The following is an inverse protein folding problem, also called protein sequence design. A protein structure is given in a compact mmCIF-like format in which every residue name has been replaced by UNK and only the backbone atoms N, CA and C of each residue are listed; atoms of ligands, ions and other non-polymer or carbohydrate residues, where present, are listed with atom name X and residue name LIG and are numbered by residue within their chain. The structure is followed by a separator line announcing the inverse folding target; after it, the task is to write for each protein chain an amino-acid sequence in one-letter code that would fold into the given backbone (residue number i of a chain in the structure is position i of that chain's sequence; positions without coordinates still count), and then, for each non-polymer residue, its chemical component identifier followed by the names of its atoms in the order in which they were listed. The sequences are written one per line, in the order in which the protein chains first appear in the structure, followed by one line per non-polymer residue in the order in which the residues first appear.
data_IF_697732388870
#
_entry.id   IF_697732388870
#
_cell.length_a   1.000
_cell.length_b   1.000
_cell.length_c   1.000
_cell.angle_alpha   90.00
_cell.angle_beta   90.00
_cell.angle_gamma   90.00
#
_symmetry.space_group_name_H-M   'P 1'
#
loop_
_entity.id
_entity.type
_entity.pdbx_description
1 polymer ?
#
# COMPACT_ATOMS: atom_id res chain seq x y z
N UNK A 1 8.97 -13.31 35.18
CA UNK A 1 9.86 -13.08 34.10
C UNK A 1 9.20 -12.25 33.10
N UNK A 2 9.48 -10.84 33.10
CA UNK A 2 9.34 -9.90 31.97
C UNK A 2 9.90 -10.21 30.70
N UNK A 3 9.67 -10.75 29.82
CA UNK A 3 10.07 -10.99 28.29
C UNK A 3 10.83 -9.84 27.68
N UNK A 4 11.75 -9.58 27.62
CA UNK A 4 13.22 -9.01 27.46
C UNK A 4 12.56 -8.16 25.63
N UNK A 5 11.68 -7.97 25.45
CA UNK A 5 11.29 -7.00 24.60
C UNK A 5 12.61 -5.98 23.61
N UNK A 6 12.45 -6.42 22.41
CA UNK A 6 13.26 -5.24 21.64
C UNK A 6 12.72 -3.84 21.98
N UNK A 7 13.45 -2.73 21.87
CA UNK A 7 12.74 -1.59 22.49
C UNK A 7 13.90 0.09 21.46
N UNK A 8 13.03 0.40 20.93
CA UNK A 8 13.74 1.74 20.16
C UNK A 8 12.65 2.62 19.80
N UNK A 9 13.38 3.53 20.35
CA UNK A 9 13.22 5.07 20.37
C UNK A 9 13.14 5.67 18.60
N UNK A 10 12.02 5.77 18.28
CA UNK A 10 11.77 5.96 16.99
C UNK A 10 12.70 7.94 16.70
N UNK A 11 13.77 7.71 15.82
CA UNK A 11 14.10 9.53 15.07
C UNK A 11 13.64 9.77 14.40
N UNK A 12 13.61 8.51 13.57
CA UNK A 12 13.35 9.36 11.79
C UNK A 12 12.85 7.49 11.11
N UNK A 13 11.68 7.89 10.36
CA UNK A 13 11.10 7.16 9.42
C UNK A 13 10.67 7.20 8.10
N UNK A 14 11.69 6.27 7.06
CA UNK A 14 11.41 6.49 5.99
C UNK A 14 11.18 5.13 5.13
N UNK A 15 10.54 5.55 3.89
CA UNK A 15 10.53 4.32 3.09
C UNK A 15 11.21 4.32 2.04
N UNK A 16 11.54 3.33 1.44
CA UNK A 16 11.83 3.12 -0.05
C UNK A 16 11.17 2.17 -0.76
N UNK A 17 11.33 2.10 -2.11
CA UNK A 17 10.75 1.00 -2.76
C UNK A 17 11.73 -0.25 -3.42
N UNK A 18 11.54 -1.32 -3.55
CA UNK A 18 12.37 -2.51 -3.83
C UNK A 18 11.50 -3.65 -4.06
N UNK A 19 12.53 -4.59 -4.69
CA UNK A 19 11.69 -5.51 -5.18
C UNK A 19 11.43 -7.11 -3.61
N UNK A 20 10.37 -7.63 -3.86
CA UNK A 20 10.16 -8.41 -2.90
C UNK A 20 10.99 -9.02 -2.06
N UNK A 21 11.39 -8.82 -0.98
CA UNK A 21 12.40 -10.01 -0.35
C UNK A 21 12.07 -11.17 0.24
N UNK A 22 12.62 -11.72 0.68
CA UNK A 22 12.07 -13.72 1.52
C UNK A 22 10.94 -13.47 2.23
N UNK A 23 11.12 -11.87 2.99
CA UNK A 23 10.13 -12.34 3.66
C UNK A 23 8.43 -11.82 3.14
N UNK A 24 8.69 -10.72 2.26
CA UNK A 24 7.59 -10.29 1.16
C UNK A 24 7.27 -11.30 0.76
N UNK A 25 7.92 -12.01 0.34
CA UNK A 25 7.31 -13.37 -1.03
C UNK A 25 6.57 -14.51 0.28
N UNK A 26 6.84 -14.38 1.37
CA UNK A 26 6.18 -15.55 2.18
C UNK A 26 4.75 -15.00 2.73
N UNK A 27 4.72 -13.84 2.34
CA UNK A 27 3.21 -13.03 2.83
C UNK A 27 2.35 -12.64 1.48
N UNK A 28 3.11 -12.30 0.44
CA UNK A 28 2.50 -12.03 -0.77
C UNK A 28 3.13 -12.70 -1.91
N UNK A 29 3.00 -13.95 -1.95
CA UNK A 29 4.02 -14.75 -2.94
C UNK A 29 3.89 -14.79 -5.23
N UNK A 30 2.59 -13.60 -5.04
CA UNK A 30 1.93 -13.11 -6.35
C UNK A 30 2.71 -11.80 -6.75
N UNK A 31 2.85 -11.12 -5.69
CA UNK A 31 3.79 -9.82 -5.90
C UNK A 31 4.81 -9.97 -6.91
N UNK A 32 5.21 -9.18 -7.46
CA UNK A 32 5.86 -9.13 -8.62
C UNK A 32 6.60 -7.91 -8.48
N UNK A 33 5.84 -6.87 -8.49
CA UNK A 33 6.19 -5.15 -8.18
C UNK A 33 6.55 -5.08 -7.37
N UNK A 34 7.15 -3.90 -7.13
CA UNK A 34 8.62 -3.10 -6.49
C UNK A 34 7.01 -2.80 -4.76
N UNK A 35 7.29 -3.34 -4.05
CA UNK A 35 7.09 -3.21 -2.56
C UNK A 35 7.84 -1.75 -1.60
N UNK A 36 7.01 -1.37 -0.68
CA UNK A 36 7.36 -0.46 0.39
C UNK A 36 7.85 -1.43 1.49
N UNK A 37 9.50 -0.75 1.52
CA UNK A 37 10.12 -1.47 2.76
C UNK A 37 10.20 0.45 3.91
N UNK A 38 9.95 -0.18 4.98
CA UNK A 38 10.12 0.79 6.21
C UNK A 38 11.77 0.72 6.59
N UNK A 39 12.28 2.10 6.79
CA UNK A 39 13.51 2.14 7.51
C UNK A 39 13.38 3.07 8.75
N UNK A 40 13.42 2.38 10.17
CA UNK A 40 13.10 3.02 11.53
C UNK A 40 14.64 3.34 11.90
N UNK A 41 14.80 4.59 11.69
CA UNK A 41 16.33 4.99 12.35
C UNK A 41 16.09 4.94 13.78
N UNK A 42 16.77 4.80 15.14
CA UNK A 42 16.61 4.89 16.21
C UNK A 42 17.51 4.70 17.43
N UNK A 43 17.74 4.99 18.65
CA UNK A 43 18.06 4.57 19.70
C UNK A 43 17.44 3.84 20.67
N UNK A 44 18.32 2.48 20.94
CA UNK A 44 18.15 1.62 22.09
C UNK A 44 18.45 2.20 23.49
N UNK A 45 17.46 1.60 24.25
CA UNK A 45 17.48 2.03 25.78
C UNK A 45 19.28 1.95 26.25
N UNK A 46 20.28 1.29 25.95
CA UNK A 46 21.41 1.01 26.02
C UNK A 46 22.34 2.24 25.28
N UNK A 47 21.47 3.19 24.17
CA UNK A 47 22.03 4.29 23.82
C UNK A 47 22.98 3.83 22.60
N UNK A 48 22.67 2.97 22.15
CA UNK A 48 22.97 2.41 20.76
C UNK A 48 21.89 2.63 19.82
N UNK A 49 22.78 2.90 18.38
CA UNK A 49 21.92 3.63 17.12
C UNK A 49 21.21 1.91 16.57
N UNK A 50 20.66 1.89 16.53
CA UNK A 50 20.02 0.60 14.93
C UNK A 50 18.88 1.19 14.08
N UNK A 51 18.90 0.45 13.01
CA UNK A 51 18.02 0.50 11.89
C UNK A 51 17.29 -0.17 11.53
N UNK A 52 15.99 -0.53 11.59
CA UNK A 52 14.68 -1.58 11.93
C UNK A 52 14.42 -1.66 10.44
N UNK A 53 14.14 -2.39 9.76
CA UNK A 53 13.31 -2.45 8.17
C UNK A 53 11.99 -3.53 8.86
N UNK A 54 11.18 -2.75 8.22
CA UNK A 54 9.80 -3.19 8.50
C UNK A 54 9.23 -3.58 7.34
N UNK A 55 9.21 -4.97 6.90
CA UNK A 55 8.73 -5.52 5.71
C UNK A 55 7.29 -5.96 5.73
N UNK A 56 6.43 -6.62 4.59
CA UNK A 56 4.76 -7.09 4.57
C UNK A 56 4.26 -6.15 5.23
N UNK A 57 4.29 -4.48 4.51
CA UNK A 57 2.79 -3.68 4.69
C UNK A 57 3.25 -2.94 2.87
N UNK A 58 1.48 -2.68 3.05
CA UNK A 58 0.86 -2.46 1.84
C UNK A 58 0.13 -1.38 1.48
N UNK A 59 -0.03 -0.35 1.14
CA UNK A 59 -0.99 1.48 1.20
C UNK A 59 -2.01 0.31 0.88
N UNK A 60 -2.97 1.04 1.40
CA UNK A 60 -5.06 0.61 1.15
C UNK A 60 -5.16 1.76 1.12
N UNK A 61 -6.68 1.92 0.06
CA UNK A 61 -7.51 2.85 0.35
C UNK A 61 -8.95 2.52 0.62
N UNK A 62 -9.72 3.59 1.54
CA UNK A 62 -11.23 3.11 1.60
C UNK A 62 -11.92 3.53 0.44
N UNK A 63 -12.82 3.29 -0.31
CA UNK A 63 -13.65 3.50 -1.24
C UNK A 63 -14.84 3.27 -0.88
N UNK A 64 -15.80 4.53 -1.11
CA UNK A 64 -16.99 4.52 -0.81
C UNK A 64 -18.42 3.08 -2.12
N UNK A 65 -19.01 2.52 -1.95
CA UNK A 65 -19.97 1.89 -3.22
C UNK A 65 -20.66 2.41 -3.26
N UNK A 66 -21.48 2.72 -4.15
CA UNK A 66 -23.10 3.03 -4.08
C UNK A 66 -23.76 1.87 -3.79
N UNK A 67 -23.55 1.02 -4.41
CA UNK A 67 -24.45 -0.61 -4.41
C UNK A 67 -23.54 -1.23 -3.61
N UNK A 68 -24.05 -2.90 -3.83
CA UNK A 68 -23.69 -4.29 -2.85
C UNK A 68 -22.34 -4.07 -3.84
N UNK A 69 -21.20 -4.91 -3.07
CA UNK A 69 -20.03 -5.13 -3.66
C UNK A 69 -19.72 -6.77 -4.27
N UNK A 70 -20.21 -6.92 -5.60
CA UNK A 70 -20.45 -8.09 -5.92
C UNK A 70 -19.23 -8.44 -6.75
N UNK A 71 -18.31 -9.95 -6.91
CA UNK A 71 -17.57 -10.18 -7.84
C UNK A 71 -17.07 -9.70 -8.48
N UNK A 72 -18.22 -9.10 -9.72
CA UNK A 72 -18.39 -8.46 -11.39
C UNK A 72 -17.86 -7.07 -11.27
N UNK A 73 -18.35 -6.51 -9.59
CA UNK A 73 -17.87 -5.19 -9.52
C UNK A 73 -16.07 -4.91 -9.09
N UNK A 74 -16.19 -6.13 -8.16
CA UNK A 74 -14.56 -6.02 -7.99
C UNK A 74 -13.45 -6.25 -8.84
N UNK A 75 -14.07 -6.90 -10.02
CA UNK A 75 -13.01 -7.26 -11.19
C UNK A 75 -13.18 -5.90 -12.19
N UNK A 76 -14.41 -5.30 -12.35
CA UNK A 76 -14.29 -3.73 -13.01
C UNK A 76 -13.35 -2.79 -12.77
N UNK A 77 -14.07 -2.72 -10.47
CA UNK A 77 -13.04 -1.81 -10.53
C UNK A 77 -11.35 -2.08 -10.36
N UNK A 78 -10.90 -3.62 -10.21
CA UNK A 78 -9.55 -3.86 -9.92
C UNK A 78 -9.09 -3.55 -11.48
N UNK A 79 -9.58 -3.49 -12.60
CA UNK A 79 -9.88 -3.36 -14.26
C UNK A 79 -9.20 -1.74 -14.59
N UNK A 80 -9.90 -1.23 -13.84
CA UNK A 80 -10.79 0.08 -13.63
C UNK A 80 -8.97 0.94 -13.37
N UNK A 81 -8.89 0.73 -11.77
CA UNK A 81 -7.69 1.01 -11.40
C UNK A 81 -6.74 0.73 -11.92
N UNK A 82 -6.06 -0.53 -12.64
CA UNK A 82 -5.12 -1.01 -12.89
C UNK A 82 -4.87 -0.30 -14.35
N UNK A 83 -5.99 0.61 -15.37
CA UNK A 83 -6.03 0.86 -16.20
C UNK A 83 -5.81 2.20 -16.02
N UNK A 84 -5.77 2.80 -14.81
CA UNK A 84 -5.90 4.37 -14.47
C UNK A 84 -4.53 4.78 -14.33
N UNK A 85 -3.65 3.63 -13.44
CA UNK A 85 -2.52 3.53 -12.94
C UNK A 85 -1.86 3.84 -14.15
N UNK A 86 -1.74 2.46 -15.11
CA UNK A 86 -0.96 2.89 -16.29
C UNK A 86 -0.51 3.80 -17.18
N UNK A 87 -1.65 4.42 -17.72
CA UNK A 87 -2.27 5.68 -18.35
C UNK A 87 -1.92 6.65 -17.78
N UNK A 88 -1.25 7.36 -16.21
CA UNK A 88 -0.64 8.04 -15.57
C UNK A 88 0.91 7.82 -15.46
N UNK A 89 1.41 6.21 -15.67
CA UNK A 89 2.56 5.57 -15.77
C UNK A 89 3.51 6.18 -16.65
N UNK A 90 2.35 5.83 -17.93
CA UNK A 90 2.93 5.86 -19.28
C UNK A 90 2.77 7.41 -20.05
N UNK A 91 2.43 8.28 -19.19
CA UNK A 91 2.44 9.89 -19.33
C UNK A 91 3.61 10.21 -19.00
N UNK A 92 4.15 9.65 -17.85
CA UNK A 92 5.64 9.28 -16.65
C UNK A 92 6.90 9.26 -17.60
N UNK A 93 6.78 7.84 -18.33
CA UNK A 93 7.87 7.16 -18.67
C UNK A 93 8.26 7.34 -20.28
N UNK A 94 9.95 7.18 -20.89
CA UNK A 94 9.90 6.44 -21.82
C UNK A 94 9.76 5.58 -22.56
N UNK A 95 10.23 5.13 -23.93
CA UNK A 95 9.85 3.87 -24.49
C UNK A 95 9.78 2.87 -24.21
N UNK A 96 11.50 2.45 -23.51
CA UNK A 96 12.12 1.28 -23.63
C UNK A 96 11.09 0.20 -21.76
N UNK A 97 10.64 0.76 -20.92
CA UNK A 97 9.73 0.43 -19.69
C UNK A 97 8.36 -0.18 -19.81
N UNK A 98 7.91 0.26 -21.46
CA UNK A 98 6.05 0.57 -21.64
C UNK A 98 5.68 -1.39 -21.36
N UNK A 99 6.65 -1.89 -22.34
CA UNK A 99 6.20 -3.49 -22.49
C UNK A 99 6.00 -4.44 -21.38
N UNK A 100 6.70 -4.16 -20.21
CA UNK A 100 6.66 -5.09 -19.21
C UNK A 100 5.49 -4.41 -18.14
N UNK A 101 5.42 -3.03 -17.97
CA UNK A 101 3.91 -2.69 -17.31
C UNK A 101 2.85 -2.75 -17.85
N UNK A 102 2.52 -2.92 -18.70
CA UNK A 102 0.91 -3.66 -19.88
C UNK A 102 0.30 -4.77 -19.11
N UNK A 103 1.55 -5.66 -18.11
CA UNK A 103 1.24 -6.96 -17.94
C UNK A 103 0.95 -7.19 -16.09
N UNK A 104 1.27 -6.12 -15.32
CA UNK A 104 1.56 -5.49 -13.99
C UNK A 104 0.30 -5.81 -13.57
N UNK A 105 -0.02 -5.99 -12.28
CA UNK A 105 -1.11 -6.12 -11.45
C UNK A 105 -0.29 -5.26 -10.17
N UNK A 106 -1.34 -4.02 -10.31
CA UNK A 106 -0.94 -2.52 -9.35
C UNK A 106 -1.53 -2.64 -8.33
N UNK A 107 -3.09 -3.77 -8.03
CA UNK A 107 -3.56 -4.05 -7.11
C UNK A 107 -3.65 -5.21 -6.67
N UNK A 108 -3.17 -5.47 -5.18
CA UNK A 108 -2.86 -6.81 -4.46
C UNK A 108 -4.24 -7.18 -4.34
N UNK A 109 -5.31 -6.51 -3.88
CA UNK A 109 -6.43 -7.25 -3.24
C UNK A 109 -7.72 -5.85 -2.80
N UNK A 110 -8.37 -6.61 -3.11
CA UNK A 110 -9.97 -5.96 -2.67
C UNK A 110 -10.80 -6.08 -1.85
N UNK A 111 -11.05 -5.63 -0.65
CA UNK A 111 -12.20 -6.35 0.11
C UNK A 111 -13.10 -5.75 0.76
N UNK A 112 -14.50 -5.99 0.59
CA UNK A 112 -15.19 -5.53 1.55
C UNK A 112 -15.36 -5.33 3.01
N UNK A 113 -15.03 -3.97 3.37
CA UNK A 113 -15.01 -3.50 5.06
C UNK A 113 -16.64 -3.04 5.28
N UNK A 114 -16.93 -3.33 6.53
CA UNK A 114 -17.87 -2.22 7.10
C UNK A 114 -17.00 -1.29 7.62
N UNK A 115 -17.36 0.00 7.61
CA UNK A 115 -16.77 0.97 8.27
C UNK A 115 -17.75 2.34 8.62
N UNK A 116 -17.54 2.31 9.94
CA UNK A 116 -18.44 3.72 9.96
C UNK A 116 -18.07 5.26 9.00
N UNK A 117 -18.20 5.85 8.75
CA UNK A 117 -18.24 7.20 7.74
C UNK A 117 -17.50 8.28 8.82
N UNK A 118 -16.41 8.72 9.49
CA UNK A 118 -16.51 9.75 10.25
C UNK A 118 -16.18 11.29 9.30
N UNK A 119 -17.37 11.80 9.14
CA UNK A 119 -17.56 12.59 8.38
C UNK A 119 -17.84 14.14 9.11
N UNK A 120 -17.21 14.82 9.78
CA UNK A 120 -17.47 15.68 10.12
C UNK A 120 -18.34 16.43 9.46
N UNK A 121 -19.70 16.99 9.80
CA UNK A 121 -21.02 17.48 9.00
C UNK A 121 -20.34 18.81 8.35
N UNK A 122 -20.01 18.55 6.82
CA UNK A 122 -19.64 19.96 6.13
C UNK A 122 -21.34 20.38 5.15
N UNK A 123 -21.90 21.39 5.93
CA UNK A 123 -23.52 21.91 5.37
C UNK A 123 -23.48 22.31 4.40
N UNK A 124 -22.51 21.94 3.04
CA UNK A 124 -23.01 22.76 1.72
C UNK A 124 -22.23 22.10 0.61
N UNK A 125 -21.93 20.63 1.05
CA UNK A 125 -21.61 19.78 -0.41
C UNK A 125 -22.61 18.96 -0.65
N UNK A 126 -23.78 19.83 -1.42
CA UNK A 126 -24.89 19.25 -2.09
C UNK A 126 -24.49 19.05 -3.59
N UNK A 127 -24.29 18.10 -4.27
CA UNK A 127 -24.35 17.27 -5.27
C UNK A 127 -22.80 17.77 -5.96
N UNK A 128 -22.18 16.48 -5.46
CA UNK A 128 -21.50 15.85 -7.06
C UNK A 128 -21.86 14.44 -7.20
N UNK A 129 -22.80 14.12 -8.00
CA UNK A 129 -23.78 13.00 -8.84
C UNK A 129 -22.90 12.84 -9.83
#
# INVERSE_FOLDING_TARGET
MVEAAFQLRNVLCEYSLALPSAVDRSLYPNVRLQVPTFHIFGITPEGKKACVHVHGFLPYMLLRVGGNFTPTLEQRMREKINRLIQREFAAKQEKADKQIAANYNYVYKIEPMLAKLVTIFFPNLSKCY
#
